data_IF_533242979962
#
_entry.id   IF_533242979962
#
_cell.length_a   1.000
_cell.length_b   1.000
_cell.length_c   1.000
_cell.angle_alpha   90.00
_cell.angle_beta   90.00
_cell.angle_gamma   90.00
#
_symmetry.space_group_name_H-M   'P 1'
#
loop_
_entity.id
_entity.type
_entity.pdbx_description
1 polymer ?
#
# COMPACT_ATOMS: atom_id res chain seq x y z
N UNK A 1 35.06 -14.49 -10.46
CA UNK A 1 34.88 -15.61 -11.08
C UNK A 1 33.57 -16.18 -10.39
N UNK A 2 32.68 -15.76 -10.68
CA UNK A 2 30.84 -16.61 -9.38
C UNK A 2 31.34 -18.04 -10.57
N UNK A 3 31.42 -18.98 -9.21
CA UNK A 3 30.97 -20.24 -9.70
C UNK A 3 29.25 -20.45 -10.35
N UNK A 4 29.41 -21.50 -11.25
CA UNK A 4 28.55 -22.27 -11.98
C UNK A 4 27.20 -22.49 -10.97
N UNK A 5 26.15 -21.67 -11.08
CA UNK A 5 24.81 -22.38 -10.05
C UNK A 5 24.57 -23.60 -10.20
N UNK A 6 24.32 -24.70 -9.03
CA UNK A 6 23.89 -25.60 -9.16
C UNK A 6 22.87 -25.90 -9.78
N UNK A 7 22.82 -26.81 -10.49
CA UNK A 7 21.63 -27.84 -11.40
C UNK A 7 20.84 -28.17 -10.82
N UNK A 8 19.46 -27.30 -11.09
CA UNK A 8 18.25 -28.24 -10.61
C UNK A 8 18.10 -28.15 -9.00
N UNK A 9 17.03 -27.26 -8.78
CA UNK A 9 16.48 -27.46 -7.52
C UNK A 9 16.06 -28.92 -6.81
N UNK A 10 16.44 -29.67 -5.18
CA UNK A 10 15.32 -30.85 -5.00
C UNK A 10 14.43 -31.19 -5.19
N UNK A 11 13.91 -32.00 -5.18
CA UNK A 11 12.64 -32.11 -5.06
C UNK A 11 11.47 -32.04 -4.44
N UNK A 12 10.54 -31.34 -4.33
CA UNK A 12 9.64 -30.62 -3.28
C UNK A 12 9.52 -32.09 -2.09
N UNK A 13 9.25 -33.04 -2.57
CA UNK A 13 9.40 -34.66 -1.28
C UNK A 13 10.39 -34.48 -0.28
N UNK A 14 11.78 -34.18 -0.41
CA UNK A 14 13.11 -34.05 0.13
C UNK A 14 13.17 -33.12 0.90
N UNK A 15 12.24 -31.78 0.72
CA UNK A 15 12.30 -30.63 1.51
C UNK A 15 11.66 -30.54 2.84
N UNK A 16 12.00 -29.53 3.88
CA UNK A 16 10.89 -29.54 5.22
C UNK A 16 9.54 -29.71 4.80
N UNK A 17 8.47 -30.06 5.89
CA UNK A 17 7.45 -30.01 5.91
C UNK A 17 7.01 -28.33 5.56
N UNK A 18 7.57 -27.57 6.60
CA UNK A 18 6.90 -26.33 6.42
C UNK A 18 7.23 -25.44 4.84
N UNK A 19 8.75 -25.81 4.21
CA UNK A 19 9.04 -25.85 3.40
C UNK A 19 7.92 -25.83 2.02
N UNK A 20 7.36 -27.19 1.84
CA UNK A 20 6.81 -27.63 1.55
C UNK A 20 5.13 -27.17 1.12
N UNK A 21 4.88 -26.66 2.30
CA UNK A 21 3.54 -25.89 2.46
C UNK A 21 3.89 -24.62 1.84
N UNK A 22 5.21 -23.63 2.16
CA UNK A 22 5.34 -22.37 1.26
C UNK A 22 4.90 -22.65 -0.24
N UNK A 23 5.84 -24.02 -0.36
CA UNK A 23 6.00 -24.00 -1.96
C UNK A 23 4.55 -24.17 -2.97
N UNK A 24 3.56 -24.96 -2.02
CA UNK A 24 2.61 -25.31 -2.24
C UNK A 24 1.54 -23.98 -2.08
N UNK A 25 1.37 -22.96 -1.36
CA UNK A 25 1.09 -21.65 -1.17
C UNK A 25 1.38 -20.91 -2.74
N UNK A 26 2.49 -20.74 -2.79
CA UNK A 26 3.31 -20.08 -3.93
C UNK A 26 2.62 -20.83 -5.21
N UNK A 27 2.82 -22.24 -5.34
CA UNK A 27 2.07 -22.73 -6.57
C UNK A 27 0.99 -22.31 -6.97
N UNK A 28 0.05 -22.16 -5.70
CA UNK A 28 -1.70 -22.15 -5.85
C UNK A 28 -1.80 -20.73 -6.03
N UNK A 29 -1.47 -19.57 -5.58
CA UNK A 29 -1.05 -17.95 -5.33
C UNK A 29 -1.08 -17.37 -7.23
N UNK A 30 0.19 -18.23 -7.62
CA UNK A 30 0.84 -17.71 -8.67
C UNK A 30 0.09 -18.62 -10.49
N UNK A 31 -0.36 -19.78 -9.49
CA UNK A 31 -0.35 -21.06 -10.71
C UNK A 31 0.57 -21.51 -11.80
N UNK A 32 1.92 -21.48 -10.67
CA UNK A 32 2.89 -21.72 -10.93
C UNK A 32 3.35 -23.27 -10.88
N UNK A 33 4.26 -24.32 -10.87
CA UNK A 33 4.61 -25.30 -10.64
C UNK A 33 6.36 -25.90 -10.39
N UNK A 34 6.63 -26.14 -8.92
CA UNK A 34 7.84 -26.17 -8.20
C UNK A 34 8.43 -27.94 -9.16
N UNK A 35 9.48 -27.62 -9.53
CA UNK A 35 11.01 -26.51 -9.45
C UNK A 35 10.48 -26.04 -10.90
N UNK A 36 9.82 -26.23 -11.66
CA UNK A 36 10.33 -26.19 -13.37
C UNK A 36 9.72 -24.86 -13.67
N UNK A 37 8.62 -23.83 -13.14
CA UNK A 37 8.09 -22.79 -13.02
C UNK A 37 8.98 -22.36 -12.28
N UNK A 38 9.14 -20.63 -12.28
CA UNK A 38 9.38 -19.21 -11.70
C UNK A 38 8.62 -18.45 -11.93
N UNK A 39 8.73 -17.38 -11.29
CA UNK A 39 7.63 -16.13 -10.60
C UNK A 39 7.36 -15.36 -12.34
N UNK A 40 8.31 -15.26 -13.50
CA UNK A 40 7.73 -15.05 -14.57
C UNK A 40 6.87 -15.91 -15.06
N UNK A 41 6.95 -17.06 -15.23
CA UNK A 41 5.92 -17.86 -15.69
C UNK A 41 4.17 -18.09 -15.34
N UNK A 42 4.38 -16.82 -14.29
CA UNK A 42 2.95 -16.49 -13.66
C UNK A 42 2.24 -15.68 -15.11
N UNK A 43 1.03 -16.39 -15.13
CA UNK A 43 0.31 -15.20 -16.13
C UNK A 43 -0.42 -13.90 -14.97
N UNK A 44 -0.94 -14.12 -13.59
CA UNK A 44 -1.16 -13.51 -12.58
C UNK A 44 -0.30 -12.49 -12.22
N UNK A 45 0.69 -12.68 -12.14
CA UNK A 45 2.00 -11.47 -11.66
C UNK A 45 2.09 -10.22 -12.79
N UNK A 46 1.53 -10.73 -14.21
CA UNK A 46 1.58 -9.75 -14.68
C UNK A 46 0.21 -8.36 -14.99
N UNK A 47 -0.61 -8.43 -14.34
CA UNK A 47 -1.85 -7.81 -13.96
C UNK A 47 -2.07 -7.72 -12.80
N UNK A 48 -1.06 -7.74 -11.33
CA UNK A 48 -1.45 -7.62 -10.36
C UNK A 48 0.06 -7.68 -9.47
N UNK A 49 0.60 -6.47 -9.29
CA UNK A 49 1.62 -5.89 -8.66
C UNK A 49 1.50 -6.36 -6.93
N UNK A 50 0.35 -6.59 -6.83
CA UNK A 50 0.43 -6.53 -4.78
C UNK A 50 0.72 -8.04 -4.94
N UNK A 51 0.46 -9.05 -5.94
CA UNK A 51 1.17 -10.24 -5.80
C UNK A 51 2.66 -10.73 -5.87
N UNK A 52 3.10 -9.62 -6.39
CA UNK A 52 4.46 -9.54 -6.29
C UNK A 52 4.87 -9.05 -4.38
N UNK A 53 4.28 -8.59 -3.87
CA UNK A 53 4.67 -8.50 -2.81
C UNK A 53 4.29 -9.03 -1.94
N UNK A 54 3.11 -10.27 -2.06
CA UNK A 54 2.83 -11.44 -1.33
C UNK A 54 3.59 -12.30 -1.03
N UNK A 55 4.23 -12.46 -2.91
CA UNK A 55 5.44 -13.53 -2.93
C UNK A 55 6.74 -13.11 -1.87
N UNK A 56 7.07 -11.96 -2.24
CA UNK A 56 7.84 -11.20 -1.47
C UNK A 56 8.07 -11.55 -0.05
N UNK A 57 6.44 -11.37 0.70
CA UNK A 57 6.78 -11.35 1.85
C UNK A 57 6.21 -12.89 2.45
N UNK A 58 6.27 -13.98 2.06
CA UNK A 58 5.94 -15.70 2.10
C UNK A 58 7.67 -15.73 2.02
N UNK A 59 8.73 -15.24 0.87
CA UNK A 59 9.67 -15.28 1.26
C UNK A 59 10.68 -14.95 2.69
N UNK A 60 10.46 -13.87 2.96
CA UNK A 60 10.76 -13.07 4.39
C UNK A 60 10.22 -13.48 5.31
N UNK A 61 8.88 -14.20 5.25
CA UNK A 61 8.29 -14.87 6.27
C UNK A 61 8.81 -16.30 6.67
N UNK A 62 9.51 -16.85 5.27
CA UNK A 62 10.14 -17.89 5.70
C UNK A 62 11.51 -17.73 6.17
N UNK A 63 12.05 -17.31 6.04
CA UNK A 63 12.96 -16.55 6.96
C UNK A 63 13.33 -16.88 8.63
N UNK A 64 12.17 -16.34 9.16
CA UNK A 64 11.68 -16.17 10.44
C UNK A 64 11.45 -17.67 10.80
N UNK A 65 10.96 -18.85 9.99
CA UNK A 65 10.19 -19.42 10.61
C UNK A 65 10.94 -20.79 11.23
N UNK A 66 11.90 -20.41 11.84
CA UNK A 66 13.09 -21.46 12.78
C UNK A 66 14.52 -21.93 12.63
N UNK A 67 15.10 -22.75 12.92
CA UNK A 67 16.68 -22.95 12.60
C UNK A 67 17.17 -23.17 11.34
N UNK A 68 16.30 -23.64 10.23
CA UNK A 68 16.71 -23.83 8.92
C UNK A 68 15.88 -22.74 7.79
N UNK A 69 15.74 -21.58 8.82
CA UNK A 69 14.78 -21.08 8.05
C UNK A 69 15.88 -20.27 6.80
N UNK A 70 17.02 -19.69 6.79
CA UNK A 70 17.69 -19.37 5.72
C UNK A 70 17.57 -20.36 4.53
N UNK A 71 17.90 -21.47 4.71
CA UNK A 71 17.69 -22.41 3.46
C UNK A 71 16.72 -22.50 2.77
N UNK A 72 15.42 -22.49 3.61
CA UNK A 72 14.37 -22.25 2.89
C UNK A 72 13.71 -20.79 2.39
N UNK A 73 14.33 -19.58 2.92
CA UNK A 73 14.27 -18.46 2.31
C UNK A 73 15.36 -18.54 0.74
N UNK A 74 16.35 -18.98 0.97
CA UNK A 74 17.28 -19.05 0.19
C UNK A 74 16.83 -20.02 -1.27
N UNK A 75 16.30 -21.27 -1.10
CA UNK A 75 15.82 -22.37 -2.40
C UNK A 75 14.60 -21.54 -2.21
N UNK A 76 13.60 -21.07 -1.92
CA UNK A 76 11.89 -19.96 -2.59
C UNK A 76 12.84 -18.51 -3.55
N UNK A 77 13.98 -17.95 -2.89
CA UNK A 77 14.01 -16.76 -3.85
C UNK A 77 14.71 -17.09 -4.93
N UNK A 78 15.71 -18.11 -4.97
CA UNK A 78 16.55 -18.89 -6.08
C UNK A 78 15.73 -19.73 -7.25
N UNK A 79 14.64 -20.32 -6.65
CA UNK A 79 13.51 -21.09 -7.38
C UNK A 79 12.36 -19.78 -8.09
N UNK A 80 11.94 -19.02 -7.61
CA UNK A 80 11.04 -18.01 -8.35
C UNK A 80 11.89 -16.98 -8.93
N UNK A 81 13.37 -16.77 -8.54
CA UNK A 81 14.35 -15.67 -9.47
C UNK A 81 13.76 -14.46 -8.53
N UNK A 82 13.06 -14.15 -7.59
CA UNK A 82 12.75 -13.18 -6.79
C UNK A 82 13.67 -11.78 -6.75
N UNK A 83 14.83 -12.54 -6.12
CA UNK A 83 16.20 -11.47 -6.04
C UNK A 83 15.91 -10.15 -4.73
N UNK A 84 17.26 -10.45 -3.55
CA UNK A 84 17.02 -10.01 -2.83
C UNK A 84 17.03 -8.25 -2.99
N UNK A 85 17.36 -7.93 -3.66
CA UNK A 85 17.00 -6.15 -3.70
C UNK A 85 15.58 -5.73 -3.90
N UNK A 86 14.40 -6.90 -4.44
CA UNK A 86 13.35 -6.93 -4.61
C UNK A 86 12.34 -7.18 -3.05
N UNK A 87 13.23 -8.06 -2.06
CA UNK A 87 12.34 -8.40 -0.73
C UNK A 87 12.54 -7.50 -0.08
N UNK A 88 10.90 -6.84 0.44
CA UNK A 88 10.29 -5.86 1.20
C UNK A 88 11.04 -6.14 2.42
N UNK A 89 12.15 -5.14 2.73
CA UNK A 89 12.99 -5.22 4.40
C UNK A 89 11.58 -5.44 5.33
N UNK A 90 12.49 -6.35 5.95
CA UNK A 90 11.81 -7.17 7.83
C UNK A 90 11.27 -5.96 8.54
N UNK A 91 11.42 -4.56 8.05
CA UNK A 91 10.85 -3.33 8.57
C UNK A 91 9.60 -3.23 7.88
N UNK A 92 10.16 -3.50 6.77
CA UNK A 92 8.93 -2.88 5.81
C UNK A 92 8.12 -3.91 6.01
N UNK A 93 7.87 -5.35 5.61
CA UNK A 93 6.98 -6.10 6.54
C UNK A 93 6.53 -5.86 7.45
N UNK A 94 6.80 -5.01 8.71
CA UNK A 94 6.74 -5.10 10.11
C UNK A 94 5.62 -3.89 9.99
N UNK A 95 6.25 -2.54 9.27
CA UNK A 95 5.02 -1.37 9.19
C UNK A 95 4.41 -2.01 7.90
N UNK A 96 2.75 -2.14 8.34
CA UNK A 96 2.06 -1.68 7.40
C UNK A 96 2.16 -0.49 6.23
N UNK A 97 3.11 -0.55 5.24
CA UNK A 97 3.32 0.74 4.54
C UNK A 97 2.53 0.55 3.49
N UNK A 98 2.01 1.19 2.57
CA UNK A 98 1.20 0.65 1.90
C UNK A 98 1.59 2.46 0.84
N UNK A 99 2.05 2.39 -0.27
CA UNK A 99 2.11 3.43 -1.42
C UNK A 99 1.27 3.59 -2.47
N UNK A 100 0.68 4.24 -2.82
CA UNK A 100 -0.20 4.26 -3.84
C UNK A 100 0.19 5.67 -4.97
N UNK A 101 0.81 5.56 -6.13
CA UNK A 101 0.79 6.58 -6.88
C UNK A 101 -0.33 6.04 -8.02
N UNK A 102 -1.16 7.29 -8.02
CA UNK A 102 -2.29 7.08 -9.09
C UNK A 102 -2.24 7.55 -10.58
N UNK A 103 -2.47 7.76 -11.51
CA UNK A 103 -2.36 8.75 -13.01
C UNK A 103 -2.78 10.03 -12.72
N UNK A 104 -2.47 10.61 -13.75
CA UNK A 104 -3.15 12.23 -13.70
C UNK A 104 -4.82 12.26 -13.35
N UNK A 105 -5.30 12.93 -11.83
CA UNK A 105 -6.34 12.87 -11.42
C UNK A 105 -6.41 14.44 -11.45
N UNK A 106 -8.09 14.66 -11.45
CA UNK A 106 -9.28 15.91 -10.90
C UNK A 106 -9.08 15.72 -9.88
N UNK A 107 -10.32 15.14 -9.36
CA UNK A 107 -10.89 14.51 -8.52
C UNK A 107 -11.15 13.10 -8.41
N UNK A 108 -11.23 12.57 -6.87
CA UNK A 108 -11.83 11.29 -6.66
C UNK A 108 -12.40 11.32 -5.42
N UNK A 109 -12.81 10.19 -5.19
CA UNK A 109 -13.56 9.73 -4.03
C UNK A 109 -12.90 8.51 -3.53
N UNK A 110 -12.42 9.54 -1.78
CA UNK A 110 -11.03 8.59 -1.20
C UNK A 110 -12.56 7.95 0.07
N UNK A 111 -12.69 6.82 0.26
CA UNK A 111 -13.79 5.63 1.15
C UNK A 111 -13.19 5.01 1.94
N UNK A 112 -12.94 5.31 3.28
CA UNK A 112 -12.23 4.52 4.00
C UNK A 112 -14.04 3.62 5.62
N UNK A 113 -13.65 2.63 5.46
CA UNK A 113 -14.47 1.62 6.09
C UNK A 113 -13.26 0.87 7.48
N UNK A 114 -13.84 1.20 8.70
CA UNK A 114 -13.34 -0.10 9.53
C UNK A 114 -14.18 -1.11 10.06
N UNK A 115 -14.14 -2.01 10.48
CA UNK A 115 -14.75 -3.18 10.92
C UNK A 115 -13.85 -4.15 11.53
N UNK A 116 -14.51 -4.13 12.94
CA UNK A 116 -14.22 -4.99 13.67
C UNK A 116 -14.97 -6.63 14.52
N UNK A 117 -13.81 -7.69 14.03
CA UNK A 117 -14.26 -8.84 14.01
C UNK A 117 -14.37 -9.04 15.28
N UNK A 118 -15.22 -9.08 16.58
CA UNK A 118 -15.67 -10.20 17.73
C UNK A 118 -15.11 -11.68 17.24
N UNK A 119 -15.70 -12.07 16.74
CA UNK A 119 -15.21 -13.72 16.74
C UNK A 119 -13.77 -13.51 16.49
N UNK A 120 -12.82 -12.68 15.59
CA UNK A 120 -11.19 -13.17 15.46
C UNK A 120 -10.64 -12.70 16.84
N UNK A 121 -10.66 -12.61 17.63
CA UNK A 121 -10.18 -12.05 18.71
C UNK A 121 -10.12 -10.52 18.57
N UNK A 122 -11.40 -9.61 18.43
CA UNK A 122 -11.24 -8.42 18.17
C UNK A 122 -10.32 -8.01 16.82
N UNK A 123 -10.32 -8.97 15.81
CA UNK A 123 -9.53 -8.09 14.62
C UNK A 123 -9.93 -7.06 13.82
N UNK A 124 -9.18 -5.91 13.73
CA UNK A 124 -9.60 -5.35 12.73
C UNK A 124 -9.58 -5.06 11.28
N UNK A 125 -9.95 -4.49 10.50
CA UNK A 125 -9.95 -4.81 9.02
C UNK A 125 -10.39 -3.57 8.26
N UNK A 126 -9.31 -3.26 7.90
CA UNK A 126 -9.58 -1.09 7.73
C UNK A 126 -9.33 -1.92 6.06
N UNK A 127 -10.78 -1.02 4.85
CA UNK A 127 -11.07 -1.20 4.20
C UNK A 127 -10.99 0.25 3.49
N UNK A 128 -9.90 0.74 2.73
CA UNK A 128 -9.46 2.04 1.82
C UNK A 128 -10.02 1.69 0.81
N UNK A 129 -10.81 2.61 0.12
CA UNK A 129 -11.24 2.19 -1.25
C UNK A 129 -10.60 4.03 -2.13
N UNK A 130 -10.63 3.98 -3.14
CA UNK A 130 -10.30 5.30 -3.85
C UNK A 130 -10.41 4.99 -5.16
N UNK A 131 -11.43 5.73 -5.21
CA UNK A 131 -12.46 5.79 -6.91
C UNK A 131 -11.62 6.74 -7.30
N UNK A 132 -11.18 7.33 -8.51
CA UNK A 132 -11.16 7.86 -9.56
C UNK A 132 -11.92 8.78 -10.42
N UNK A 133 -12.65 9.42 -10.16
CA UNK A 133 -13.19 10.26 -11.25
C UNK A 133 -12.31 11.05 -12.56
N UNK A 134 -12.49 10.03 -13.47
CA UNK A 134 -11.70 10.53 -14.66
C UNK A 134 -13.08 11.48 -15.19
N UNK A 135 -12.35 12.65 -15.39
CA UNK A 135 -13.45 13.53 -16.45
C UNK A 135 -13.82 12.83 -17.43
N UNK A 136 -15.40 12.87 -17.52
CA UNK A 136 -15.85 12.72 -18.77
C UNK A 136 -15.77 13.67 -19.64
N UNK A 137 -14.49 14.17 -20.06
CA UNK A 137 -14.17 14.65 -21.57
C UNK A 137 -14.37 13.60 -22.56
N UNK A 138 -15.62 13.69 -22.95
CA UNK A 138 -16.24 13.38 -24.37
C UNK A 138 -15.64 14.29 -24.86
N UNK A 139 -14.28 14.08 -26.12
CA UNK A 139 -13.86 14.37 -26.60
C UNK A 139 -15.03 15.33 -27.89
N UNK A 140 -15.38 16.53 -27.63
CA UNK A 140 -16.33 17.25 -28.35
C UNK A 140 -15.32 17.21 -29.56
N UNK A 141 -16.14 16.48 -30.80
CA UNK A 141 -15.65 16.41 -32.12
C UNK A 141 -14.74 18.01 -32.72
N UNK A 142 -13.44 17.47 -32.53
CA UNK A 142 -12.61 18.46 -33.09
C UNK A 142 -12.66 19.16 -34.43
N UNK A 143 -13.88 19.43 -34.94
CA UNK A 143 -14.15 19.93 -36.06
C UNK A 143 -14.36 21.21 -35.61
N UNK A 144 -12.89 22.47 -36.02
CA UNK A 144 -12.52 23.15 -36.57
C UNK A 144 -13.87 24.55 -36.14
N UNK A 145 -13.65 25.15 -34.94
CA UNK A 145 -13.80 27.02 -34.71
C UNK A 145 -12.58 27.18 -34.16
N UNK A 146 -11.59 27.80 -35.52
CA UNK A 146 -10.83 29.00 -34.98
C UNK A 146 -11.48 30.16 -34.48
N UNK A 147 -11.49 30.03 -33.07
CA UNK A 147 -11.83 31.64 -32.08
C UNK A 147 -10.94 31.95 -31.88
N UNK A 148 -10.28 33.06 -32.29
CA UNK A 148 -9.15 33.64 -31.76
C UNK A 148 -9.03 34.74 -30.45
N UNK A 149 -10.24 34.51 -29.73
CA UNK A 149 -10.72 34.73 -28.32
C UNK A 149 -10.78 33.63 -26.91
N UNK A 150 -9.24 33.50 -26.84
CA UNK A 150 -9.34 33.34 -25.68
C UNK A 150 -9.78 31.71 -25.60
N UNK A 151 -8.69 30.48 -25.32
CA UNK A 151 -8.65 29.14 -25.03
C UNK A 151 -9.25 28.85 -23.72
N UNK A 152 -10.67 28.87 -23.42
CA UNK A 152 -11.23 28.15 -22.22
C UNK A 152 -10.82 26.71 -21.92
N UNK A 153 -9.79 26.04 -22.49
CA UNK A 153 -9.38 25.37 -22.40
C UNK A 153 -7.53 25.68 -21.48
N UNK A 154 -7.65 26.18 -21.02
CA UNK A 154 -6.36 25.92 -20.33
C UNK A 154 -7.58 25.88 -18.32
N UNK A 155 -7.30 24.64 -18.21
CA UNK A 155 -7.36 24.60 -17.05
C UNK A 155 -6.39 24.89 -16.22
N UNK A 156 -6.75 26.07 -15.34
CA UNK A 156 -5.70 26.46 -14.18
C UNK A 156 -5.26 25.86 -13.87
N UNK A 157 -4.89 24.60 -13.68
CA UNK A 157 -4.68 23.42 -12.94
C UNK A 157 -4.37 22.16 -13.49
N UNK A 158 -2.55 21.76 -14.40
CA UNK A 158 -2.92 20.47 -15.06
C UNK A 158 -2.91 19.21 -13.81
N UNK A 159 -3.56 18.25 -14.35
CA UNK A 159 -4.00 17.30 -13.94
C UNK A 159 -2.57 16.52 -13.37
N UNK A 160 -2.28 16.07 -12.39
CA UNK A 160 -1.10 15.55 -12.05
C UNK A 160 -1.35 14.26 -10.87
N UNK A 161 -0.31 13.27 -11.43
CA UNK A 161 -0.50 12.15 -10.43
C UNK A 161 -0.57 12.66 -8.72
N UNK A 162 -1.63 11.89 -8.15
CA UNK A 162 -1.59 11.97 -6.28
C UNK A 162 -0.73 10.50 -5.78
N UNK A 163 -0.04 11.00 -5.00
CA UNK A 163 0.70 9.49 -3.91
C UNK A 163 0.27 9.77 -2.70
N UNK A 164 -0.31 8.60 -2.45
CA UNK A 164 -1.02 7.99 -1.34
C UNK A 164 -0.35 7.28 -0.77
N UNK A 165 -0.05 7.57 0.89
CA UNK A 165 0.65 6.80 1.62
C UNK A 165 -0.14 6.43 3.19
N UNK A 166 -0.20 5.30 2.58
CA UNK A 166 -0.87 4.57 4.09
C UNK A 166 -0.45 3.89 5.24
N UNK A 167 -0.56 3.96 6.22
CA UNK A 167 0.46 3.65 7.31
C UNK A 167 -0.57 2.94 8.52
N UNK A 168 -0.23 1.92 9.09
CA UNK A 168 -0.69 1.25 10.00
C UNK A 168 -0.01 1.34 11.55
N UNK A 169 -0.38 2.49 12.43
CA UNK A 169 0.17 3.12 13.54
C UNK A 169 0.86 1.63 14.55
N UNK A 170 -0.46 0.81 14.21
CA UNK A 170 -0.60 0.04 15.66
C UNK A 170 -0.69 1.03 16.84
N UNK A 171 -1.33 2.32 17.36
CA UNK A 171 -1.28 2.92 18.07
C UNK A 171 -0.11 3.98 18.05
N UNK A 172 -0.57 5.57 18.01
CA UNK A 172 0.00 6.46 17.16
C UNK A 172 1.09 7.12 18.65
N UNK A 173 1.09 6.27 19.93
CA UNK A 173 2.33 6.64 20.94
C UNK A 173 3.30 5.40 20.63
N UNK A 174 2.88 4.18 19.66
CA UNK A 174 4.10 3.38 19.22
C UNK A 174 5.37 3.92 18.60
N UNK A 175 6.60 3.76 19.22
CA UNK A 175 8.17 4.40 18.81
C UNK A 175 8.09 4.32 17.66
N UNK A 176 8.00 3.09 17.30
CA UNK A 176 8.28 2.41 15.48
C UNK A 176 7.58 3.42 14.55
N UNK A 177 6.38 3.46 15.05
CA UNK A 177 5.37 4.46 14.16
C UNK A 177 6.35 6.17 14.36
N UNK A 178 6.32 6.66 15.39
CA UNK A 178 7.05 7.87 15.35
C UNK A 178 8.26 7.91 14.79
N UNK A 179 9.15 6.50 14.79
CA UNK A 179 10.33 6.89 13.99
C UNK A 179 10.50 7.13 12.63
N UNK A 180 9.52 6.04 12.02
CA UNK A 180 9.29 5.46 10.52
C UNK A 180 8.56 6.19 9.88
N UNK A 181 7.39 6.60 10.09
CA UNK A 181 6.53 7.65 9.50
C UNK A 181 7.23 8.76 8.91
N UNK A 182 7.85 10.13 9.75
CA UNK A 182 8.52 11.22 9.16
C UNK A 182 9.70 10.48 7.75
N UNK A 183 10.25 9.53 8.01
CA UNK A 183 11.71 8.93 7.23
C UNK A 183 10.67 9.08 5.71
N UNK A 184 9.70 7.99 6.06
CA UNK A 184 8.81 7.55 5.02
C UNK A 184 8.34 8.84 3.88
N UNK A 185 7.92 9.94 4.72
CA UNK A 185 6.90 10.89 4.38
C UNK A 185 8.07 11.75 3.32
N UNK A 186 9.35 11.73 4.38
CA UNK A 186 10.57 12.77 3.58
C UNK A 186 11.30 11.97 2.30
N UNK A 187 11.12 10.81 2.45
CA UNK A 187 11.48 9.35 1.25
C UNK A 187 10.73 9.89 -0.03
N UNK A 188 8.99 9.42 -0.09
CA UNK A 188 7.80 9.04 -0.89
C UNK A 188 7.06 10.62 -1.35
N UNK A 189 7.71 11.67 -0.24
CA UNK A 189 6.52 13.12 -0.35
C UNK A 189 5.08 12.71 -0.90
N UNK A 190 4.77 12.36 -0.11
CA UNK A 190 3.05 11.61 -0.55
C UNK A 190 2.44 12.93 -0.57
N UNK A 191 1.29 12.84 -1.45
CA UNK A 191 0.25 14.27 -1.41
C UNK A 191 -0.56 14.02 -0.08
N UNK A 192 -1.12 12.37 0.13
CA UNK A 192 -2.17 12.43 1.18
C UNK A 192 -1.90 11.38 2.14
N UNK A 193 -1.66 11.31 3.64
CA UNK A 193 -0.98 10.36 4.46
C UNK A 193 -2.83 9.92 5.26
N UNK A 194 -2.39 8.87 5.09
CA UNK A 194 -3.19 7.80 5.69
C UNK A 194 -3.24 7.14 7.14
N UNK A 195 -3.07 7.32 8.30
CA UNK A 195 -2.82 6.69 9.03
C UNK A 195 -4.00 5.97 10.06
N UNK A 196 -3.91 4.67 10.01
CA UNK A 196 -4.85 3.31 10.51
C UNK A 196 -4.30 3.12 11.64
N UNK A 197 -5.52 2.68 12.50
CA UNK A 197 -4.98 2.29 13.77
C UNK A 197 -4.36 3.21 15.09
N UNK A 198 -4.88 4.54 14.98
CA UNK A 198 -4.09 5.63 15.86
C UNK A 198 -4.16 5.47 17.24
N UNK A 199 -5.92 4.64 17.90
CA UNK A 199 -5.80 4.08 19.28
C UNK A 199 -5.40 5.24 20.10
N UNK A 200 -5.83 7.06 19.67
CA UNK A 200 -5.62 7.81 20.28
C UNK A 200 -6.54 8.98 19.66
N UNK A 201 -7.55 9.84 20.18
CA UNK A 201 -7.71 11.27 19.96
C UNK A 201 -6.51 11.90 19.25
N UNK A 202 -6.87 12.92 18.40
CA UNK A 202 -5.58 13.58 18.00
C UNK A 202 -5.14 14.74 18.68
N UNK A 203 -5.71 14.72 20.14
CA UNK A 203 -5.62 16.14 21.09
C UNK A 203 -4.79 16.68 21.02
N UNK A 204 -3.37 15.73 21.50
CA UNK A 204 -2.11 16.66 21.73
C UNK A 204 -1.19 16.26 20.92
N UNK A 205 -1.16 15.11 20.04
CA UNK A 205 0.32 14.81 19.41
C UNK A 205 0.06 15.25 17.85
N UNK A 206 -0.52 16.39 17.49
CA UNK A 206 -0.29 17.40 16.37
C UNK A 206 -0.07 18.84 16.65
N UNK A 207 0.10 18.85 17.70
CA UNK A 207 0.31 20.03 18.48
C UNK A 207 1.93 20.27 18.77
N UNK A 208 2.47 19.19 18.36
CA UNK A 208 4.02 19.05 18.60
C UNK A 208 4.09 18.79 16.97
N UNK A 209 3.40 19.04 16.06
CA UNK A 209 3.09 18.83 14.66
C UNK A 209 4.09 19.80 13.60
N UNK A 210 5.12 20.54 14.06
CA UNK A 210 5.96 20.98 13.09
C UNK A 210 6.89 19.66 12.46
N UNK A 211 6.75 18.63 12.90
CA UNK A 211 7.34 17.53 12.47
C UNK A 211 7.32 16.78 10.79
N UNK A 212 5.89 17.14 10.79
CA UNK A 212 5.36 16.08 9.29
C UNK A 212 4.81 17.36 8.09
N UNK A 213 4.86 18.29 8.09
CA UNK A 213 4.83 19.09 7.05
C UNK A 213 3.70 19.50 6.68
N UNK A 214 2.83 18.46 7.05
CA UNK A 214 0.78 18.93 6.50
C UNK A 214 0.54 20.35 7.53
N UNK A 215 -0.32 20.59 6.49
CA UNK A 215 -0.49 21.91 7.23
C UNK A 215 -2.61 21.98 7.21
N UNK A 216 -3.04 20.14 7.27
CA UNK A 216 -4.41 20.06 6.80
C UNK A 216 -4.68 18.48 7.39
N UNK A 217 -5.29 18.65 8.17
CA UNK A 217 -6.00 17.23 8.95
C UNK A 217 -7.29 16.75 9.08
N UNK A 218 -7.63 15.74 9.11
CA UNK A 218 -8.96 14.91 9.21
C UNK A 218 -8.88 13.91 10.59
N UNK A 219 -9.65 13.75 11.16
CA UNK A 219 -9.60 12.30 12.54
C UNK A 219 -10.65 11.61 12.19
N UNK A 220 -11.04 10.58 12.03
CA UNK A 220 -11.96 9.74 12.21
C UNK A 220 -11.61 9.18 13.42
N UNK A 221 -12.72 9.16 14.44
CA UNK A 221 -12.47 8.49 15.41
C UNK A 221 -13.39 7.01 15.59
N UNK A 222 -12.60 6.18 16.13
CA UNK A 222 -13.55 4.83 16.15
C UNK A 222 -14.54 5.05 17.07
N UNK A 223 -15.44 4.61 17.10
CA UNK A 223 -16.85 4.13 18.71
C UNK A 223 -16.28 3.67 19.49
N UNK A 224 -14.92 3.04 19.34
CA UNK A 224 -14.21 1.85 20.07
C UNK A 224 -13.31 2.86 20.51
N UNK A 225 -12.98 3.72 21.05
CA UNK A 225 -11.32 4.52 21.58
C UNK A 225 -10.47 3.44 21.27
N UNK A 226 -10.33 2.04 22.32
CA UNK A 226 -8.94 1.17 21.98
C UNK A 226 -8.82 0.75 20.79
N UNK A 227 -9.87 0.22 19.70
CA UNK A 227 -10.10 -0.81 18.38
C UNK A 227 -9.19 0.43 17.92
N UNK A 228 -9.12 1.39 17.75
CA UNK A 228 -8.64 2.28 16.31
C UNK A 228 -8.84 3.80 16.04
N UNK A 229 -8.83 4.34 14.71
CA UNK A 229 -8.94 5.77 14.53
C UNK A 229 -8.41 5.95 13.48
N UNK A 230 -8.61 6.81 12.37
CA UNK A 230 -7.69 7.23 11.63
C UNK A 230 -7.31 8.45 10.82
N UNK A 231 -6.10 8.92 10.80
CA UNK A 231 -6.02 10.12 10.32
C UNK A 231 -5.37 10.47 8.76
N UNK A 232 -6.00 11.76 8.66
CA UNK A 232 -6.14 11.47 6.91
C UNK A 232 -4.89 13.05 7.47
N UNK A 233 -3.78 13.10 6.51
CA UNK A 233 -2.92 14.31 6.46
C UNK A 233 -2.69 14.95 5.16
N UNK A 234 -2.66 15.62 4.87
CA UNK A 234 -2.58 16.59 2.89
C UNK A 234 -1.93 17.96 3.51
N UNK A 235 -1.11 18.60 2.57
CA UNK A 235 -0.86 20.15 2.05
C UNK A 235 -2.13 20.34 1.40
N UNK A 236 -2.60 21.67 2.02
CA UNK A 236 -4.07 22.31 1.45
C UNK A 236 -3.50 22.92 0.07
N UNK A 237 -2.16 23.07 0.01
CA UNK A 237 -1.71 23.65 -1.39
C UNK A 237 -1.83 23.01 -2.63
N UNK A 238 -1.52 21.63 -2.18
CA UNK A 238 -1.15 20.34 -3.01
C UNK A 238 -2.93 19.99 -3.45
N UNK A 239 -3.57 19.76 -2.13
CA UNK A 239 -5.27 18.90 -2.46
C UNK A 239 -6.06 19.46 -1.54
N UNK A 240 -7.26 19.51 -2.27
CA UNK A 240 -8.36 19.50 -1.23
C UNK A 240 -8.78 18.62 -0.45
N UNK A 241 -9.53 18.13 0.32
CA UNK A 241 -10.07 17.12 0.57
C UNK A 241 -11.28 17.50 1.80
N UNK A 242 -12.76 17.19 0.85
CA UNK A 242 -13.67 17.63 1.82
C UNK A 242 -14.67 16.97 2.40
N UNK A 243 -14.64 16.17 3.62
CA UNK A 243 -15.50 15.45 3.75
C UNK A 243 -17.44 15.23 3.93
N UNK A 244 -16.99 14.44 2.74
CA UNK A 244 -18.67 14.22 2.57
C UNK A 244 -19.88 13.25 3.28
N UNK A 245 -19.30 12.85 4.06
CA UNK A 245 -20.25 12.00 4.91
C UNK A 245 -19.71 11.28 6.22
N UNK A 246 -19.83 11.61 7.57
CA UNK A 246 -19.30 10.82 8.62
C UNK A 246 -21.00 10.21 8.87
N UNK A 247 -20.65 9.22 8.04
CA UNK A 247 -22.01 7.78 8.74
C UNK A 247 -20.86 6.57 8.58
N UNK A 248 -20.95 5.57 9.41
CA UNK A 248 -20.10 4.90 9.85
C UNK A 248 -19.34 3.56 8.67
N UNK A 249 -19.44 4.68 7.27
CA UNK A 249 -18.74 4.24 6.06
C UNK A 249 -18.65 5.79 5.56
N UNK A 250 -17.26 5.85 5.54
CA UNK A 250 -17.01 7.21 5.12
C UNK A 250 -16.33 7.67 4.11
N UNK A 251 -16.89 8.38 3.22
CA UNK A 251 -16.34 8.68 1.72
C UNK A 251 -15.93 10.19 2.14
N UNK A 252 -14.94 10.59 1.00
CA UNK A 252 -14.31 11.52 0.89
C UNK A 252 -14.02 12.28 -0.17
N UNK A 253 -14.44 13.48 -0.78
CA UNK A 253 -13.92 14.08 -2.02
C UNK A 253 -12.76 15.03 -1.92
N UNK A 254 -12.17 14.59 -2.74
CA UNK A 254 -10.56 15.23 -3.06
C UNK A 254 -11.40 15.95 -4.25
N UNK A 255 -10.97 17.38 -3.72
CA UNK A 255 -11.50 18.55 -4.95
C UNK A 255 -10.26 18.90 -4.86
N UNK A 256 -9.83 19.63 -6.14
CA UNK A 256 -8.84 19.96 -6.44
C UNK A 256 -9.43 21.93 -7.02
#
# INVERSE_FOLDING_TARGET
>A
MSEPFPLEPPPRTTLPQTTQNYIRLLETQLSIAYPTNNLWDSSQLRWEPLLKLVVGLIIMLSKQSGPSSNSCSKLLDEWLQFGEDELPSLHDCKAMVLSIKTPPIFTGLLTTKFTVNKKRNYSTTHHIELMISLPNVVPESLEGVDSPEGSVWNPEHPCRPLTLLVFNARGASNPHYINILPKKISELNPDIVIVTETRSPIINSFEQGNALQFDSSLTIDSPLNFFGGAWFLWHSSRTSIEPVTKEMATGFQAIK
#
